data_IF_660780814393
#
_entry.id   IF_660780814393
#
_cell.length_a   1.000
_cell.length_b   1.000
_cell.length_c   1.000
_cell.angle_alpha   90.00
_cell.angle_beta   90.00
_cell.angle_gamma   90.00
#
_symmetry.space_group_name_H-M   'P 1'
#
loop_
_entity.id
_entity.type
_entity.pdbx_description
1 polymer ?
#
# COMPACT_ATOMS: atom_id res chain seq x y z
N UNK A 1 -3.32 20.50 40.34
CA UNK A 1 -3.83 20.23 42.26
C UNK A 1 -4.89 20.76 42.42
N UNK A 2 -5.29 20.54 43.72
CA UNK A 2 -6.29 21.17 44.83
C UNK A 2 -6.28 21.22 45.81
N UNK A 3 -6.69 22.35 46.75
CA UNK A 3 -6.25 22.18 47.85
C UNK A 3 -7.14 21.97 49.17
N UNK A 4 -6.98 22.22 50.01
CA UNK A 4 -7.95 21.44 51.08
C UNK A 4 -9.27 21.80 51.48
N UNK A 5 -10.15 22.94 50.49
CA UNK A 5 -11.09 23.47 50.25
C UNK A 5 -11.75 22.24 49.19
N UNK A 6 -10.65 21.89 48.11
CA UNK A 6 -11.21 21.28 46.83
C UNK A 6 -11.45 22.44 45.59
N UNK A 7 -10.59 23.39 45.78
CA UNK A 7 -10.44 24.20 44.81
C UNK A 7 -8.98 24.18 44.30
N UNK A 8 -8.60 24.49 42.85
CA UNK A 8 -8.05 23.87 41.94
C UNK A 8 -7.03 24.70 42.08
N UNK A 9 -6.03 24.56 43.23
CA UNK A 9 -4.62 25.77 42.89
C UNK A 9 -3.79 25.96 41.68
N UNK A 10 -3.67 24.99 40.80
CA UNK A 10 -3.39 25.13 39.46
C UNK A 10 -3.47 24.00 37.92
N UNK A 11 -3.04 24.66 37.04
CA UNK A 11 -3.04 23.93 36.35
C UNK A 11 -1.75 23.58 35.58
N UNK A 12 -1.31 21.85 35.19
CA UNK A 12 -0.17 21.97 35.25
C UNK A 12 -0.23 21.49 32.99
N UNK A 13 0.42 22.19 32.25
CA UNK A 13 -0.06 21.81 30.82
C UNK A 13 1.74 21.47 30.86
N UNK A 14 1.78 20.21 30.10
CA UNK A 14 2.43 19.30 29.93
C UNK A 14 2.45 19.51 28.22
N UNK A 15 3.03 20.29 27.35
CA UNK A 15 3.43 20.23 25.76
C UNK A 15 4.51 19.78 25.26
N UNK A 16 4.20 18.27 24.90
CA UNK A 16 5.17 17.61 23.54
C UNK A 16 4.86 18.03 22.38
N UNK A 17 6.30 19.01 22.28
CA UNK A 17 6.01 19.55 21.35
C UNK A 17 6.31 18.22 19.75
N UNK A 18 5.61 18.14 18.72
CA UNK A 18 4.92 16.90 18.09
C UNK A 18 5.46 17.37 16.70
N UNK A 19 5.49 18.63 16.45
CA UNK A 19 5.60 19.74 14.83
C UNK A 19 6.08 18.75 13.77
N UNK A 20 7.50 18.58 13.90
CA UNK A 20 8.21 17.70 13.37
C UNK A 20 7.59 16.49 12.64
N UNK A 21 8.01 15.55 13.70
CA UNK A 21 6.64 14.26 13.58
C UNK A 21 5.79 14.18 12.53
N UNK A 22 4.85 15.52 12.66
CA UNK A 22 3.56 15.65 12.03
C UNK A 22 4.01 16.26 10.49
N UNK A 23 5.50 16.75 10.69
CA UNK A 23 5.52 17.51 8.88
C UNK A 23 6.00 16.33 8.42
N UNK A 24 6.69 14.93 9.01
CA UNK A 24 6.68 13.60 8.57
C UNK A 24 5.57 12.66 7.98
N UNK A 25 4.51 12.98 8.70
CA UNK A 25 4.13 11.70 8.22
C UNK A 25 2.89 12.66 7.24
N UNK A 26 2.87 14.00 7.24
CA UNK A 26 2.29 14.75 6.49
C UNK A 26 3.15 14.85 5.02
N UNK A 27 4.23 14.56 4.91
CA UNK A 27 5.06 14.23 3.88
C UNK A 27 5.27 12.84 3.25
N UNK A 28 5.00 11.76 3.87
CA UNK A 28 4.89 10.21 3.71
C UNK A 28 3.72 10.48 2.68
N UNK A 29 2.41 10.90 3.81
CA UNK A 29 1.33 10.60 2.97
C UNK A 29 0.88 11.46 1.80
N UNK A 30 1.38 13.11 1.44
CA UNK A 30 1.46 13.34 0.33
C UNK A 30 2.20 12.49 -0.65
N UNK A 31 3.03 11.27 -0.25
CA UNK A 31 4.22 11.08 -1.45
C UNK A 31 3.51 10.03 -1.64
N UNK A 32 2.70 9.34 -0.77
CA UNK A 32 1.59 8.47 -0.74
C UNK A 32 0.87 8.35 -1.80
N UNK A 33 -0.09 9.88 -1.93
CA UNK A 33 -1.44 10.10 -1.79
C UNK A 33 -0.37 10.72 -4.22
N UNK A 34 0.55 11.33 -4.22
CA UNK A 34 1.16 10.98 -5.31
C UNK A 34 1.63 10.05 -6.08
N UNK A 35 2.00 8.97 -5.44
CA UNK A 35 2.20 7.85 -6.19
C UNK A 35 1.28 7.12 -6.68
N UNK A 36 -0.09 6.98 -5.67
CA UNK A 36 -1.04 6.59 -5.90
C UNK A 36 -2.14 7.06 -7.00
N UNK A 37 -1.91 8.71 -7.33
CA UNK A 37 -2.45 9.17 -8.49
C UNK A 37 -2.20 8.88 -9.79
N UNK A 38 -0.49 8.97 -9.68
CA UNK A 38 0.63 8.08 -10.90
C UNK A 38 0.02 6.99 -11.19
N UNK A 39 -0.12 6.03 -10.69
CA UNK A 39 -0.37 4.70 -10.54
C UNK A 39 -1.89 4.43 -11.19
N UNK A 40 -2.56 5.60 -10.62
CA UNK A 40 -4.09 5.65 -11.10
C UNK A 40 -4.46 5.98 -12.62
N UNK A 41 -3.46 7.13 -12.69
CA UNK A 41 -3.39 7.60 -13.77
C UNK A 41 -2.75 7.25 -15.50
N UNK A 42 -1.76 5.90 -14.90
CA UNK A 42 -1.61 4.95 -16.27
C UNK A 42 -2.21 3.98 -16.69
N UNK A 43 -2.73 4.04 -18.08
CA UNK A 43 -3.80 3.32 -18.61
C UNK A 43 -2.68 1.80 -18.53
N UNK A 44 -1.64 1.31 -18.28
CA UNK A 44 -1.32 0.25 -18.46
C UNK A 44 -1.31 -0.64 -16.82
N UNK A 45 -1.85 -1.70 -16.93
CA UNK A 45 -1.72 -2.83 -15.77
C UNK A 45 -0.30 -2.77 -15.13
N UNK A 46 -0.10 -2.42 -13.94
CA UNK A 46 1.12 -2.41 -12.77
C UNK A 46 0.60 -3.38 -11.79
N UNK A 47 1.59 -4.24 -11.59
CA UNK A 47 1.92 -5.41 -10.69
C UNK A 47 2.96 -5.73 -10.18
N UNK A 48 3.21 -5.58 -8.86
CA UNK A 48 3.94 -5.46 -7.90
C UNK A 48 4.04 -6.75 -6.51
N UNK A 49 4.51 -7.83 -7.32
CA UNK A 49 4.96 -8.61 -6.41
C UNK A 49 6.64 -8.84 -5.81
N UNK A 50 6.46 -10.05 -4.56
CA UNK A 50 7.64 -10.43 -4.05
C UNK A 50 8.54 -11.87 -4.75
N UNK A 51 9.09 -11.94 -4.20
CA UNK A 51 10.21 -13.22 -4.67
C UNK A 51 9.64 -14.92 -4.85
N UNK A 52 8.39 -14.52 -3.87
CA UNK A 52 7.68 -16.33 -3.88
C UNK A 52 5.87 -15.79 -4.92
N UNK A 53 5.99 -14.73 -5.74
CA UNK A 53 5.19 -14.05 -6.32
C UNK A 53 3.94 -14.13 -6.08
N UNK A 54 3.67 -13.31 -4.99
CA UNK A 54 2.60 -12.82 -4.26
C UNK A 54 2.54 -11.86 -4.58
N UNK A 55 1.40 -11.47 -4.73
CA UNK A 55 0.98 -9.87 -5.17
C UNK A 55 0.84 -8.92 -3.89
N UNK A 56 1.73 -8.02 -3.87
CA UNK A 56 2.13 -6.83 -2.80
C UNK A 56 1.11 -5.45 -2.77
N UNK A 57 1.04 -5.39 -4.60
CA UNK A 57 -0.20 -4.18 -4.80
C UNK A 57 -0.45 -4.37 -6.14
N UNK A 58 -1.62 -4.47 -6.68
CA UNK A 58 -2.33 -4.15 -8.24
C UNK A 58 -3.12 -2.83 -8.14
N UNK A 59 -2.63 -2.19 -9.38
CA UNK A 59 -3.29 -0.83 -9.92
C UNK A 59 -4.78 -2.01 -10.35
N UNK A 60 -5.34 -0.42 -10.94
CA UNK A 60 -7.19 -0.55 -11.05
C UNK A 60 -7.09 -1.23 -12.55
N UNK A 61 -6.17 -1.05 -12.91
CA UNK A 61 -5.71 -1.28 -14.82
C UNK A 61 -5.90 -2.99 -14.55
N UNK A 62 -5.05 -3.59 -14.08
CA UNK A 62 -4.44 -4.97 -13.33
C UNK A 62 -6.07 -5.53 -13.25
N UNK A 63 -6.34 -4.82 -12.16
CA UNK A 63 -7.69 -5.66 -11.55
C UNK A 63 -8.45 -5.58 -12.55
N UNK A 64 -8.90 -4.83 -13.24
CA UNK A 64 -9.86 -4.80 -14.19
C UNK A 64 -9.48 -6.01 -15.64
N UNK A 65 -8.28 -6.00 -15.79
CA UNK A 65 -7.89 -6.99 -16.96
C UNK A 65 -7.87 -8.24 -16.36
N UNK A 66 -7.37 -8.72 -15.05
CA UNK A 66 -7.31 -9.81 -14.67
C UNK A 66 -8.67 -10.45 -14.35
N UNK A 67 -10.10 -9.27 -13.95
CA UNK A 67 -11.25 -9.75 -13.90
C UNK A 67 -11.85 -10.03 -15.07
N UNK A 68 -11.21 -9.67 -16.48
CA UNK A 68 -11.92 -9.48 -17.25
C UNK A 68 -11.70 -10.59 -18.42
N UNK A 69 -9.97 -11.81 -17.85
CA UNK A 69 -9.48 -12.35 -18.77
C UNK A 69 -9.61 -13.89 -17.82
N UNK A 70 -9.67 -13.71 -16.50
CA UNK A 70 -9.93 -14.92 -15.61
C UNK A 70 -10.96 -14.91 -14.80
N UNK A 71 -11.91 -14.06 -14.60
CA UNK A 71 -13.18 -13.78 -13.91
C UNK A 71 -12.96 -13.59 -12.69
N UNK A 72 -11.96 -13.36 -12.12
CA UNK A 72 -12.16 -12.79 -10.83
C UNK A 72 -10.58 -11.63 -10.68
N UNK A 73 -10.95 -10.53 -10.09
CA UNK A 73 -9.72 -9.46 -9.80
C UNK A 73 -8.83 -10.23 -9.16
N UNK A 74 -7.30 -9.31 -9.30
CA UNK A 74 -6.44 -9.90 -8.80
C UNK A 74 -6.07 -8.99 -7.72
N UNK A 75 -6.06 -9.88 -5.96
CA UNK A 75 -5.90 -9.40 -5.00
C UNK A 75 -4.44 -9.71 -4.25
N UNK A 76 -4.50 -8.44 -3.28
CA UNK A 76 -3.09 -8.43 -2.47
C UNK A 76 -3.10 -10.05 -2.15
N UNK A 77 -1.96 -10.42 -1.84
CA UNK A 77 -2.04 -11.95 -1.05
C UNK A 77 -2.03 -13.18 -2.10
N UNK A 78 -2.59 -12.89 -3.56
CA UNK A 78 -2.82 -13.87 -4.48
C UNK A 78 -1.37 -14.15 -4.77
N UNK A 79 -1.28 -15.36 -5.28
CA UNK A 79 -0.05 -15.59 -6.09
C UNK A 79 -0.48 -15.42 -7.83
N UNK A 80 0.46 -14.39 -7.80
CA UNK A 80 0.40 -13.85 -9.24
C UNK A 80 0.07 -15.29 -10.76
N UNK A 81 0.73 -16.37 -10.34
CA UNK A 81 0.73 -17.66 -11.08
C UNK A 81 -0.71 -17.98 -12.03
N UNK A 82 -1.68 -17.81 -11.08
CA UNK A 82 -3.26 -17.77 -11.34
C UNK A 82 -3.81 -17.06 -11.99
N UNK A 83 -2.73 -15.60 -12.49
CA UNK A 83 -3.25 -14.96 -13.28
C UNK A 83 -2.77 -14.72 -14.72
N UNK A 84 -1.83 -15.75 -14.89
CA UNK A 84 -1.34 -15.94 -16.03
C UNK A 84 -1.98 -17.59 -16.98
N UNK A 85 -1.98 -16.99 -18.00
CA UNK A 85 -2.51 -18.28 -18.96
C UNK A 85 -1.67 -19.48 -19.07
N UNK A 86 -2.02 -21.10 -18.88
CA UNK A 86 -0.95 -22.04 -18.33
C UNK A 86 0.04 -21.79 -19.46
N UNK A 87 -0.14 -21.62 -20.98
CA UNK A 87 1.08 -22.14 -21.80
C UNK A 87 2.12 -21.06 -21.03
N UNK A 88 2.10 -19.90 -20.47
CA UNK A 88 3.27 -19.17 -19.73
C UNK A 88 3.81 -19.50 -18.53
N UNK A 89 3.07 -19.88 -17.78
CA UNK A 89 3.14 -20.19 -16.41
C UNK A 89 5.04 -20.84 -16.41
N UNK A 90 4.67 -21.56 -17.12
CA UNK A 90 6.46 -22.44 -17.21
C UNK A 90 7.74 -21.46 -17.62
N UNK A 91 7.44 -20.25 -18.83
CA UNK A 91 8.46 -19.85 -19.46
C UNK A 91 8.79 -18.53 -18.46
N UNK A 92 7.26 -18.27 -17.69
CA UNK A 92 7.96 -17.12 -16.61
C UNK A 92 8.62 -17.12 -15.73
N UNK A 93 8.27 -18.31 -14.65
CA UNK A 93 9.11 -18.65 -13.80
C UNK A 93 10.34 -19.19 -13.77
N UNK A 94 11.08 -19.41 -15.19
CA UNK A 94 12.41 -19.67 -15.22
C UNK A 94 13.11 -18.33 -15.83
N UNK A 95 12.38 -17.45 -16.40
CA UNK A 95 12.58 -16.30 -16.58
C UNK A 95 13.01 -15.20 -14.96
N UNK A 96 12.27 -15.71 -14.38
CA UNK A 96 12.22 -14.92 -12.91
C UNK A 96 12.78 -15.68 -12.37
N UNK A 97 13.18 -17.35 -12.13
CA UNK A 97 14.09 -17.58 -10.73
C UNK A 97 15.70 -17.63 -11.55
N UNK A 98 15.87 -16.78 -12.47
CA UNK A 98 17.15 -16.63 -13.35
C UNK A 98 17.65 -15.11 -13.14
N UNK A 99 17.20 -14.50 -11.99
CA UNK A 99 17.35 -12.97 -12.01
C UNK A 99 17.05 -12.79 -10.48
#
# INVERSE_FOLDING_TARGET
MKDQNKQPIGIICLGNDITENKKYFANIQQQEYMLSAIYQSTSEASTFVDKDLIIRYNNQVAKQITKQVFGKEAETGDNLLDYFLPEYQTEFREIFEKH
#
